data_IF_524703152785
#
_entry.id   IF_524703152785
#
_cell.length_a   1.000
_cell.length_b   1.000
_cell.length_c   1.000
_cell.angle_alpha   90.00
_cell.angle_beta   90.00
_cell.angle_gamma   90.00
#
_symmetry.space_group_name_H-M   'P 1'
#
loop_
_entity.id
_entity.type
_entity.pdbx_description
1 polymer ?
#
# COMPACT_ATOMS: atom_id res chain seq x y z
N UNK A 1 -27.51 16.78 4.87
CA UNK A 1 -26.27 16.96 4.61
C UNK A 1 -26.03 15.18 5.23
N UNK A 2 -25.48 14.10 3.87
CA UNK A 2 -25.25 12.74 4.76
C UNK A 2 -23.64 13.48 5.55
N UNK A 3 -23.80 12.17 6.90
CA UNK A 3 -22.35 12.48 7.40
C UNK A 3 -21.74 11.99 7.01
N UNK A 4 -20.31 12.62 6.56
CA UNK A 4 -19.50 12.03 6.33
C UNK A 4 -17.91 11.06 6.91
N UNK A 5 -18.36 9.49 7.15
CA UNK A 5 -17.17 9.09 7.91
C UNK A 5 -15.67 8.58 7.35
N UNK A 6 -15.18 8.50 8.33
CA UNK A 6 -13.85 8.26 8.61
C UNK A 6 -13.10 7.18 9.18
N UNK A 7 -12.59 6.44 8.66
CA UNK A 7 -11.49 5.38 9.04
C UNK A 7 -10.06 5.40 8.88
N UNK A 8 -9.34 4.83 9.69
CA UNK A 8 -7.88 4.53 9.43
C UNK A 8 -7.46 3.67 9.63
N UNK A 9 -6.04 2.94 8.83
CA UNK A 9 -5.58 2.02 9.51
C UNK A 9 -4.57 1.95 8.81
N UNK A 10 -3.31 1.10 9.35
CA UNK A 10 -1.85 1.28 9.29
C UNK A 10 -1.68 -0.17 9.20
N UNK A 11 -0.90 -0.58 8.53
CA UNK A 11 0.21 -2.27 8.49
C UNK A 11 1.32 -1.88 8.37
N UNK A 12 2.53 -2.32 8.98
CA UNK A 12 4.14 -2.93 8.79
C UNK A 12 4.40 -3.71 7.97
N UNK A 13 4.53 -3.69 6.29
CA UNK A 13 4.77 -4.46 5.36
C UNK A 13 6.31 -4.33 4.89
N UNK A 14 7.50 -4.21 6.31
CA UNK A 14 8.77 -4.76 5.79
C UNK A 14 9.13 -5.93 5.73
N UNK A 15 9.76 -6.23 4.34
CA UNK A 15 9.89 -7.30 4.19
C UNK A 15 10.66 -8.41 4.87
N UNK A 16 11.17 -9.74 4.66
CA UNK A 16 12.24 -10.33 5.24
C UNK A 16 13.51 -9.95 4.65
N UNK A 17 14.16 -10.05 5.44
CA UNK A 17 15.87 -9.99 5.27
C UNK A 17 16.58 -10.53 4.27
N UNK A 18 17.35 -9.86 3.25
CA UNK A 18 17.88 -10.69 2.16
C UNK A 18 17.47 -10.26 0.47
N UNK A 19 16.21 -10.00 0.42
CA UNK A 19 15.66 -9.04 -1.06
C UNK A 19 16.27 -8.48 -1.47
N UNK A 20 16.15 -8.18 -2.65
CA UNK A 20 17.05 -6.93 -2.98
C UNK A 20 16.59 -5.73 -3.08
N UNK A 21 17.29 -4.59 -2.82
CA UNK A 21 16.47 -3.37 -2.54
C UNK A 21 16.40 -2.62 -3.90
N UNK A 22 14.48 -2.42 -4.52
CA UNK A 22 14.46 -1.69 -5.55
C UNK A 22 15.03 -0.07 -5.81
N UNK A 23 15.17 0.29 -6.79
CA UNK A 23 15.22 2.04 -7.09
C UNK A 23 16.66 1.73 -7.66
N UNK A 24 17.80 1.07 -7.80
CA UNK A 24 18.78 1.16 -7.76
C UNK A 24 19.15 1.40 -9.18
N UNK A 25 18.33 0.70 -10.47
CA UNK A 25 18.70 0.53 -11.66
C UNK A 25 19.97 -0.80 -11.85
N UNK A 26 21.01 -0.62 -12.53
CA UNK A 26 22.04 -1.32 -12.99
C UNK A 26 22.72 -1.52 -11.74
N UNK A 27 22.84 -1.09 -10.54
CA UNK A 27 23.29 -1.85 -9.20
C UNK A 27 22.73 -2.85 -8.76
N UNK A 28 22.59 -3.74 -9.13
CA UNK A 28 22.22 -5.22 -9.10
C UNK A 28 22.53 -5.64 -7.67
N UNK A 29 22.46 -6.73 -6.89
CA UNK A 29 22.48 -7.48 -5.60
C UNK A 29 22.65 -6.52 -4.73
N UNK A 30 22.06 -5.72 -4.32
CA UNK A 30 21.88 -4.95 -3.06
C UNK A 30 21.18 -5.25 -2.40
N UNK A 31 21.28 -6.34 -1.49
CA UNK A 31 20.43 -7.02 -0.77
C UNK A 31 19.97 -6.07 0.63
N UNK A 32 18.74 -5.48 1.32
CA UNK A 32 19.14 -5.17 2.74
C UNK A 32 20.21 -5.92 4.20
N UNK A 33 20.77 -5.29 4.49
CA UNK A 33 21.58 -5.65 5.51
C UNK A 33 21.10 -5.29 7.10
N UNK A 34 19.90 -4.12 7.09
CA UNK A 34 19.09 -3.94 8.35
C UNK A 34 17.58 -3.31 8.02
N UNK A 35 17.09 -2.82 8.70
CA UNK A 35 15.95 -2.06 8.60
C UNK A 35 16.38 -0.91 9.75
N UNK A 36 16.09 0.18 8.62
CA UNK A 36 16.65 1.83 9.14
C UNK A 36 14.64 1.78 10.20
N UNK A 37 13.78 1.89 9.32
CA UNK A 37 12.28 2.27 9.46
C UNK A 37 11.29 1.36 8.80
N UNK A 38 10.17 1.55 9.34
CA UNK A 38 9.27 0.49 9.25
C UNK A 38 8.87 0.51 7.38
N UNK A 39 8.93 0.31 7.06
CA UNK A 39 8.07 -0.06 5.59
C UNK A 39 6.54 -0.20 5.95
N UNK A 40 5.83 0.88 5.71
CA UNK A 40 4.39 0.72 6.07
C UNK A 40 3.66 0.71 4.58
N UNK A 41 2.05 0.14 5.11
CA UNK A 41 0.82 0.90 4.09
C UNK A 41 -0.13 1.81 5.44
N UNK A 42 -0.58 2.51 4.74
CA UNK A 42 -1.62 3.63 5.66
C UNK A 42 -2.37 3.77 5.01
N UNK A 43 -3.74 3.30 5.22
CA UNK A 43 -5.31 3.74 4.64
C UNK A 43 -5.87 4.04 5.13
N UNK A 44 -6.70 5.57 4.90
CA UNK A 44 -8.06 5.81 4.71
C UNK A 44 -9.17 6.03 4.42
N UNK A 45 -10.45 5.16 5.04
CA UNK A 45 -11.42 4.93 4.05
C UNK A 45 -12.51 5.87 4.62
N UNK A 46 -13.10 6.56 3.21
CA UNK A 46 -13.93 7.51 3.38
C UNK A 46 -15.48 7.15 3.12
N UNK A 47 -16.89 7.66 3.40
CA UNK A 47 -17.79 7.10 2.75
C UNK A 47 -18.78 8.08 3.65
N UNK A 48 -19.96 8.57 2.83
CA UNK A 48 -20.76 8.91 3.16
C UNK A 48 -22.40 8.22 3.63
N UNK A 49 -22.21 6.78 3.33
CA UNK A 49 -23.31 5.74 3.12
C UNK A 49 -23.59 5.36 1.74
N UNK A 50 -23.48 6.21 0.76
CA UNK A 50 -23.93 5.98 -0.49
C UNK A 50 -22.60 5.56 -1.31
N UNK A 51 -21.14 6.35 -1.48
CA UNK A 51 -19.97 6.26 -2.25
C UNK A 51 -18.94 5.70 -1.11
N UNK A 52 -18.30 5.36 -1.38
CA UNK A 52 -16.87 5.20 -0.66
C UNK A 52 -15.68 4.99 -1.78
N UNK A 53 -14.50 5.81 -0.71
CA UNK A 53 -13.57 6.16 -1.15
C UNK A 53 -12.23 5.28 -0.22
N UNK A 54 -11.53 4.33 -0.38
CA UNK A 54 -10.64 4.58 -0.02
C UNK A 54 -8.96 4.80 -0.96
N UNK A 55 -8.02 5.71 0.34
CA UNK A 55 -6.75 6.02 -0.60
C UNK A 55 -5.85 5.50 0.70
N UNK A 56 -4.62 4.44 -0.06
CA UNK A 56 -3.36 3.85 0.74
C UNK A 56 -2.39 5.06 0.12
N UNK A 57 -1.74 5.01 1.09
CA UNK A 57 -0.34 5.37 0.83
C UNK A 57 0.58 4.21 0.93
N UNK A 58 1.68 3.56 0.29
CA UNK A 58 2.69 2.26 0.66
C UNK A 58 3.78 3.44 0.46
N UNK A 59 4.65 2.89 1.06
CA UNK A 59 6.23 3.17 1.30
C UNK A 59 7.24 2.64 0.30
N UNK A 60 6.65 2.00 -0.39
CA UNK A 60 7.03 1.42 -2.16
C UNK A 60 7.04 2.79 -2.71
N UNK A 61 7.70 2.11 -4.23
CA UNK A 61 8.84 2.98 -5.18
C UNK A 61 7.43 2.67 -6.07
N UNK A 62 7.10 1.56 -6.05
CA UNK A 62 5.88 1.23 -7.27
C UNK A 62 5.18 0.36 -7.57
N UNK A 63 4.23 0.06 -8.23
CA UNK A 63 3.36 -1.50 -8.70
C UNK A 63 3.62 -0.84 -9.89
N UNK A 64 3.45 -2.39 -10.64
CA UNK A 64 2.96 -2.55 -12.20
C UNK A 64 1.66 -2.33 -12.24
N UNK A 65 1.09 -1.58 -13.38
CA UNK A 65 -0.25 -1.35 -13.31
C UNK A 65 -1.09 -2.18 -13.62
N UNK A 66 -0.58 -3.83 -14.12
CA UNK A 66 -1.48 -5.09 -14.13
C UNK A 66 -1.71 -5.44 -12.38
N UNK A 67 -0.87 -5.56 -11.68
CA UNK A 67 -0.90 -5.93 -10.31
C UNK A 67 -1.86 -4.55 -9.78
N UNK A 68 -1.90 -3.46 -9.56
CA UNK A 68 -2.78 -2.31 -9.24
C UNK A 68 -4.17 -2.47 -9.51
N UNK A 69 -3.98 -2.75 -10.43
CA UNK A 69 -5.49 -3.09 -11.04
C UNK A 69 -6.15 -4.15 -10.18
N UNK A 70 -5.66 -5.18 -10.76
CA UNK A 70 -6.18 -6.30 -10.16
C UNK A 70 -6.18 -5.88 -8.32
N UNK A 71 -5.27 -5.48 -7.65
CA UNK A 71 -5.34 -5.32 -6.45
C UNK A 71 -6.74 -4.44 -5.74
N UNK A 72 -6.95 -3.36 -7.00
CA UNK A 72 -7.88 -2.37 -6.40
C UNK A 72 -9.27 -2.84 -6.87
N UNK A 73 -9.40 -4.38 -7.93
CA UNK A 73 -10.51 -4.71 -7.98
C UNK A 73 -10.84 -5.90 -7.10
N UNK A 74 -9.85 -6.78 -6.42
CA UNK A 74 -10.19 -7.44 -5.33
C UNK A 74 -10.89 -6.84 -4.05
N UNK A 75 -9.76 -5.62 -3.30
CA UNK A 75 -10.37 -4.89 -2.32
C UNK A 75 -11.61 -4.52 -2.65
N UNK A 76 -12.28 -4.04 -3.76
CA UNK A 76 -13.33 -3.32 -4.09
C UNK A 76 -14.37 -4.66 -4.00
N UNK A 77 -14.35 -6.09 -4.25
CA UNK A 77 -14.81 -7.15 -4.25
C UNK A 77 -14.96 -7.24 -3.00
N UNK A 78 -13.95 -7.43 -1.83
CA UNK A 78 -14.24 -7.09 -0.36
C UNK A 78 -15.24 -6.36 0.12
N UNK A 79 -15.27 -5.62 -0.14
CA UNK A 79 -15.88 -3.79 0.38
C UNK A 79 -17.29 -4.01 0.58
N UNK A 80 -17.63 -4.68 -0.63
CA UNK A 80 -19.22 -4.90 -1.85
C UNK A 80 -19.59 -3.46 -2.41
#
# INVERSE_FOLDING_TARGET
MQELLAGYGESNITPEMGLELSGYGYHLSRKATGVLDDIKIRAVYLTDGEEVLLLMSCDLLGFSLEYADDLRQSIADDLG
#
